data_IF_700688282315
#
_entry.id   IF_700688282315
#
_cell.length_a   1.000
_cell.length_b   1.000
_cell.length_c   1.000
_cell.angle_alpha   90.00
_cell.angle_beta   90.00
_cell.angle_gamma   90.00
#
_symmetry.space_group_name_H-M   'P 1'
#
loop_
_entity.id
_entity.type
_entity.pdbx_description
1 polymer ?
#
# COMPACT_ATOMS: atom_id res chain seq x y z
N UNK A 1 -20.66 5.60 1.37
CA UNK A 1 -19.80 5.00 1.58
C UNK A 1 -19.38 4.14 0.20
N UNK A 2 -18.29 4.44 -0.45
CA UNK A 2 -17.71 3.08 -1.16
C UNK A 2 -17.91 2.00 -1.09
N UNK A 3 -18.68 1.08 -1.87
CA UNK A 3 -18.67 -0.17 -1.91
C UNK A 3 -17.38 -0.98 -2.03
N UNK A 4 -17.13 -2.16 -1.32
CA UNK A 4 -15.78 -2.58 -1.84
C UNK A 4 -15.70 -3.33 -3.32
N UNK A 5 -14.12 -2.54 -3.56
CA UNK A 5 -13.64 -2.43 -4.99
C UNK A 5 -14.11 -4.19 -5.18
N UNK A 6 -13.74 -4.67 -6.85
CA UNK A 6 -13.38 -6.11 -6.66
C UNK A 6 -11.53 -5.84 -7.29
N UNK A 7 -10.98 -4.67 -7.27
CA UNK A 7 -9.74 -4.79 -7.91
C UNK A 7 -9.38 -3.68 -6.93
N UNK A 8 -8.41 -3.67 -6.84
CA UNK A 8 -7.96 -2.50 -6.05
C UNK A 8 -6.05 -2.79 -6.21
N UNK A 9 -5.50 -1.47 -6.08
CA UNK A 9 -3.52 -1.13 -5.70
C UNK A 9 -3.99 -1.27 -4.26
N UNK A 10 -2.78 -1.52 -4.01
CA UNK A 10 -2.49 -1.83 -2.59
C UNK A 10 -1.32 -0.74 -2.21
N UNK A 11 -1.71 0.21 -1.29
CA UNK A 11 -0.78 0.52 -0.62
C UNK A 11 -0.24 0.23 0.57
N UNK A 12 1.07 0.45 0.97
CA UNK A 12 2.40 -0.11 1.17
C UNK A 12 1.77 -0.70 2.48
N UNK A 13 0.88 -0.30 3.32
CA UNK A 13 0.29 -0.40 4.74
C UNK A 13 -0.64 -1.61 4.72
N UNK A 14 -1.22 -1.74 3.73
CA UNK A 14 -1.91 -2.87 3.28
C UNK A 14 -0.76 -3.88 3.21
N UNK A 15 0.03 -3.89 2.11
CA UNK A 15 0.73 -5.62 1.98
C UNK A 15 1.87 -5.88 3.39
N UNK A 16 1.86 -4.69 4.16
CA UNK A 16 2.65 -4.94 5.15
C UNK A 16 2.07 -5.87 6.56
N UNK A 17 0.40 -5.24 6.80
CA UNK A 17 -0.45 -5.81 7.69
C UNK A 17 -0.99 -7.40 6.60
N UNK A 18 -1.03 -7.45 5.60
CA UNK A 18 -1.40 -8.55 5.21
C UNK A 18 -0.04 -9.65 5.38
N UNK A 19 0.97 -9.30 5.22
CA UNK A 19 2.15 -10.85 5.61
C UNK A 19 2.43 -10.46 6.46
N UNK A 20 2.86 -9.93 7.59
CA UNK A 20 3.01 -10.03 8.92
C UNK A 20 1.91 -10.49 9.71
N UNK A 21 2.27 -11.10 10.44
CA UNK A 21 0.58 -12.00 11.30
C UNK A 21 0.33 -11.54 12.42
N UNK A 22 1.52 -10.78 12.56
CA UNK A 22 1.57 -10.32 14.26
C UNK A 22 1.82 -8.46 13.91
N UNK A 23 1.07 -8.42 13.29
CA UNK A 23 0.66 -7.05 12.23
C UNK A 23 -0.72 -6.55 13.33
N UNK A 24 -1.14 -5.50 14.00
CA UNK A 24 -2.16 -5.10 14.25
C UNK A 24 -3.37 -4.90 13.53
N UNK A 25 -3.41 -4.85 12.19
CA UNK A 25 -4.38 -4.79 11.21
C UNK A 25 -4.79 -6.13 10.51
N UNK A 26 -3.42 -7.01 10.76
CA UNK A 26 -3.78 -8.53 9.87
C UNK A 26 -4.82 -8.98 9.65
N UNK A 27 -5.60 -9.07 10.69
CA UNK A 27 -7.37 -9.57 10.50
C UNK A 27 -8.05 -8.37 9.55
N UNK A 28 -7.76 -7.16 9.41
CA UNK A 28 -8.55 -6.64 8.67
C UNK A 28 -7.97 -6.67 7.45
N UNK A 29 -6.49 -6.27 6.65
CA UNK A 29 -5.92 -6.97 5.85
C UNK A 29 -6.24 -7.71 4.71
N UNK A 30 -6.21 -8.78 5.68
CA UNK A 30 -5.84 -10.36 4.98
C UNK A 30 -7.49 -10.69 4.50
N UNK A 31 -7.99 -10.75 4.80
CA UNK A 31 -9.77 -10.54 4.69
C UNK A 31 -10.26 -9.98 3.00
N UNK A 32 -9.61 -8.66 3.47
CA UNK A 32 -10.10 -7.88 2.18
C UNK A 32 -8.79 -8.28 0.85
N UNK A 33 -8.13 -8.94 0.59
CA UNK A 33 -6.63 -8.83 -0.10
C UNK A 33 -7.32 -10.37 -0.67
N UNK A 34 -7.69 -11.18 0.03
CA UNK A 34 -8.51 -12.35 0.06
C UNK A 34 -9.48 -12.62 -1.11
N UNK A 35 -10.68 -11.33 -0.82
CA UNK A 35 -12.13 -10.99 -1.41
C UNK A 35 -11.60 -10.30 -2.67
N UNK A 36 -10.53 -9.63 -2.97
CA UNK A 36 -10.26 -8.91 -4.15
C UNK A 36 -10.35 -9.81 -5.50
N UNK A 37 -10.57 -9.84 -6.35
CA UNK A 37 -10.68 -10.61 -7.60
C UNK A 37 -8.93 -10.45 -8.23
N UNK A 38 -8.71 -9.31 -7.97
CA UNK A 38 -7.49 -8.66 -8.30
C UNK A 38 -6.68 -8.27 -7.30
N UNK A 39 -5.82 -7.94 -6.93
CA UNK A 39 -4.73 -6.77 -6.42
C UNK A 39 -3.56 -6.32 -6.75
N UNK A 40 -3.25 -5.80 -6.98
CA UNK A 40 -1.90 -4.83 -7.40
C UNK A 40 -1.11 -4.31 -6.80
N UNK A 41 0.74 -4.76 -6.82
CA UNK A 41 1.54 -3.91 -6.72
C UNK A 41 2.29 -3.11 -7.64
N UNK A 42 3.02 -2.21 -7.68
CA UNK A 42 3.91 -1.55 -8.15
C UNK A 42 5.25 -1.48 -7.79
N UNK A 43 6.24 -1.54 -8.75
CA UNK A 43 7.45 -0.75 -7.61
C UNK A 43 7.73 -0.24 -6.55
N UNK A 44 6.84 0.77 -6.52
CA UNK A 44 6.67 1.60 -5.33
C UNK A 44 6.62 1.31 -4.04
N UNK A 45 5.76 0.34 -4.45
CA UNK A 45 4.83 -0.62 -3.32
C UNK A 45 5.57 -1.49 -2.30
N UNK A 46 5.95 -2.55 -3.78
CA UNK A 46 6.95 -3.39 -3.36
C UNK A 46 8.36 -2.80 -2.56
N UNK A 47 8.62 -1.80 -3.48
CA UNK A 47 10.26 -0.93 -2.44
C UNK A 47 9.53 -1.09 -1.15
N UNK A 48 8.48 -0.11 -0.89
CA UNK A 48 8.08 0.37 -0.13
C UNK A 48 8.16 -1.13 1.31
N UNK A 49 7.77 -1.78 0.88
CA UNK A 49 7.55 -2.83 1.74
C UNK A 49 8.91 -3.33 2.16
N UNK A 50 9.70 -3.82 0.82
CA UNK A 50 11.39 -4.42 0.98
C UNK A 50 12.20 -3.34 2.08
N UNK A 51 11.66 -2.40 2.01
CA UNK A 51 12.84 -0.90 3.02
C UNK A 51 11.80 -1.30 4.13
N UNK A 52 10.37 -1.37 4.75
CA UNK A 52 9.80 -1.63 5.91
C UNK A 52 10.92 -2.62 6.42
N UNK A 53 10.73 -3.74 5.76
CA UNK A 53 11.02 -4.94 6.38
C UNK A 53 12.16 -5.49 6.56
N UNK A 54 13.29 -4.90 6.24
CA UNK A 54 15.04 -5.10 6.58
C UNK A 54 15.35 -3.63 7.38
N UNK A 55 14.92 -2.82 7.63
CA UNK A 55 15.16 -1.46 8.25
C UNK A 55 15.41 -1.61 9.99
N UNK A 56 16.18 -1.17 10.58
CA UNK A 56 16.08 -1.29 11.92
C UNK A 56 14.57 -0.44 12.42
N UNK A 57 14.18 -0.85 13.72
CA UNK A 57 12.93 -0.32 14.11
C UNK A 57 12.97 -0.27 15.80
N UNK A 58 12.13 0.75 15.93
CA UNK A 58 11.87 0.96 17.68
C UNK A 58 10.98 0.57 18.39
N UNK A 59 10.82 -0.52 19.54
CA UNK A 59 9.65 -0.83 20.13
C UNK A 59 9.16 0.18 20.66
N UNK A 60 8.21 0.11 21.49
CA UNK A 60 7.00 0.80 22.54
C UNK A 60 7.79 1.53 23.30
N UNK A 61 9.03 0.98 23.90
CA UNK A 61 10.35 1.13 24.87
C UNK A 61 11.20 2.09 24.11
N UNK A 62 11.21 2.26 23.04
CA UNK A 62 11.87 3.44 21.92
C UNK A 62 13.46 2.85 21.83
N UNK A 63 13.37 1.29 22.24
CA UNK A 63 14.58 0.41 21.75
C UNK A 63 14.68 0.09 20.65
N UNK A 64 16.15 0.08 20.15
CA UNK A 64 16.12 -0.19 18.37
C UNK A 64 16.27 -1.86 18.73
N UNK A 65 15.55 -2.26 17.34
CA UNK A 65 15.28 -3.47 17.28
C UNK A 65 16.05 -3.51 16.19
N UNK A 66 16.88 -5.05 15.72
CA UNK A 66 17.18 -5.55 14.47
C UNK A 66 15.87 -5.38 13.30
N UNK A 67 16.39 -5.51 11.84
CA UNK A 67 15.28 -5.72 11.03
C UNK A 67 14.36 -6.88 11.15
N UNK A 68 13.16 -7.09 10.89
CA UNK A 68 12.24 -8.17 10.72
C UNK A 68 12.61 -8.97 9.59
N UNK A 69 13.24 -9.00 9.13
CA UNK A 69 13.82 -9.57 7.97
C UNK A 69 14.73 -9.81 7.19
N UNK A 70 15.84 -10.61 7.16
CA UNK A 70 17.00 -10.15 6.18
C UNK A 70 16.52 -10.10 4.94
N UNK A 71 17.31 -9.37 3.97
CA UNK A 71 16.97 -8.91 2.48
C UNK A 71 16.48 -9.97 1.85
N UNK A 72 16.98 -11.41 1.84
CA UNK A 72 16.59 -12.76 1.05
C UNK A 72 15.43 -12.91 1.72
N UNK A 73 15.21 -13.06 3.16
CA UNK A 73 13.93 -13.11 3.33
C UNK A 73 12.70 -12.24 3.25
N UNK A 74 13.23 -10.61 2.96
CA UNK A 74 12.02 -10.23 2.45
C UNK A 74 11.54 -10.21 1.02
N UNK A 75 12.51 -10.31 0.31
CA UNK A 75 12.54 -10.66 -1.03
C UNK A 75 11.57 -12.39 -1.18
N UNK A 76 11.57 -13.04 -0.58
CA UNK A 76 11.02 -14.33 -0.58
C UNK A 76 9.81 -14.46 -0.12
N UNK A 77 9.40 -13.03 0.55
CA UNK A 77 8.36 -12.87 1.17
C UNK A 77 7.09 -12.09 -0.34
N UNK A 78 7.84 -11.12 -0.16
CA UNK A 78 7.22 -10.32 -1.53
C UNK A 78 7.10 -11.45 -2.43
N UNK A 79 8.12 -11.95 -3.51
CA UNK A 79 7.69 -12.90 -3.95
C UNK A 79 6.36 -14.44 -4.11
N UNK A 80 6.55 -14.65 -2.69
CA UNK A 80 5.19 -15.47 -2.58
C UNK A 80 4.01 -14.60 -2.99
N UNK A 81 3.93 -13.53 -1.79
CA UNK A 81 2.71 -12.41 -2.06
C UNK A 81 2.42 -12.01 -3.36
N UNK A 82 3.59 -11.97 -4.32
CA UNK A 82 3.29 -11.36 -5.48
C UNK A 82 2.95 -12.45 -7.05
N UNK A 83 3.38 -14.48 -6.67
CA UNK A 83 2.91 -15.27 -7.11
C UNK A 83 1.23 -15.58 -6.41
N UNK A 84 0.81 -14.97 -5.61
CA UNK A 84 -0.58 -15.54 -5.00
C UNK A 84 -1.67 -15.37 -6.17
N UNK A 85 -2.43 -16.18 -6.49
CA UNK A 85 -3.93 -16.24 -7.28
C UNK A 85 -4.26 -14.56 -6.76
N UNK A 86 -4.94 -13.70 -8.25
CA UNK A 86 -5.11 -12.23 -8.27
C UNK A 86 -4.11 -11.30 -8.09
N UNK A 87 -2.95 -11.74 -7.78
CA UNK A 87 -1.74 -10.56 -8.07
C UNK A 87 -1.51 -10.30 -9.37
N UNK A 88 -1.97 -9.23 -9.68
CA UNK A 88 -1.30 -8.29 -11.29
C UNK A 88 -0.23 -6.92 -10.97
N UNK A 89 0.64 -6.75 -11.29
CA UNK A 89 1.67 -6.35 -11.44
C UNK A 89 1.24 -4.82 -12.20
N UNK A 90 1.22 -3.77 -11.41
CA UNK A 90 1.22 -2.45 -11.93
C UNK A 90 2.19 -1.63 -12.51
N UNK A 91 2.83 -1.36 -13.37
CA UNK A 91 3.81 -0.06 -13.50
C UNK A 91 3.56 1.16 -12.83
N UNK A 92 4.88 1.72 -12.62
CA UNK A 92 4.60 3.20 -12.07
C UNK A 92 4.84 3.98 -12.78
N UNK A 93 3.34 4.05 -13.91
CA UNK A 93 3.61 5.10 -15.14
C UNK A 93 3.65 6.27 -15.18
N UNK A 94 3.26 6.83 -14.18
CA UNK A 94 2.80 8.02 -13.89
C UNK A 94 4.23 9.23 -13.66
N UNK A 95 4.53 9.93 -13.90
CA UNK A 95 5.43 11.31 -13.68
C UNK A 95 4.75 12.15 -12.22
N UNK A 96 5.95 12.59 -11.50
CA UNK A 96 5.33 12.99 -10.31
C UNK A 96 4.89 14.21 -10.44
N UNK A 97 5.32 14.67 -11.73
CA UNK A 97 4.99 15.83 -12.36
C UNK A 97 3.42 16.20 -12.75
N UNK A 98 3.02 15.58 -13.11
CA UNK A 98 1.39 15.15 -13.12
C UNK A 98 0.58 14.95 -12.07
N UNK A 99 1.33 15.10 -10.99
CA UNK A 99 0.85 15.36 -9.38
C UNK A 99 -0.01 16.35 -9.28
N UNK A 100 -1.27 16.90 -9.31
CA UNK A 100 -1.58 17.18 -8.42
C UNK A 100 -1.44 18.40 -6.50
N UNK A 101 -1.38 18.88 -6.67
CA UNK A 101 -1.09 19.69 -5.35
C UNK A 101 -1.66 19.61 -4.17
N UNK A 102 -3.21 19.53 -4.42
CA UNK A 102 -4.34 19.75 -3.78
C UNK A 102 -4.06 18.94 -2.66
N UNK A 103 -4.32 19.99 -1.15
CA UNK A 103 -4.39 19.42 -0.25
C UNK A 103 -3.06 18.86 0.51
N UNK A 104 -1.93 18.80 -0.34
CA UNK A 104 -0.69 19.06 0.28
C UNK A 104 -0.17 19.73 1.25
N UNK A 105 0.31 18.97 2.10
CA UNK A 105 1.11 20.06 3.14
C UNK A 105 2.70 19.76 3.18
N UNK A 106 3.54 18.05 3.22
CA UNK A 106 4.57 17.89 3.56
C UNK A 106 4.89 16.81 2.48
N UNK A 107 6.47 17.05 2.67
CA UNK A 107 6.87 16.18 1.77
C UNK A 107 6.51 14.47 1.91
N UNK A 108 6.36 13.99 2.68
CA UNK A 108 5.76 13.01 3.30
C UNK A 108 4.54 12.37 2.20
N UNK A 109 3.84 13.15 1.88
CA UNK A 109 2.64 12.84 1.00
C UNK A 109 2.63 12.69 -0.40
N UNK A 110 4.01 12.49 -0.61
CA UNK A 110 4.03 12.71 -2.30
C UNK A 110 4.33 11.01 -2.66
N UNK A 111 4.45 10.09 -1.94
CA UNK A 111 4.34 8.26 -1.94
C UNK A 111 2.53 8.36 -2.28
N UNK A 112 1.77 9.24 -1.09
CA UNK A 112 0.67 8.60 -0.99
C UNK A 112 -0.22 9.59 -2.60
N UNK A 113 0.06 10.77 -2.78
CA UNK A 113 -0.25 11.49 -3.41
C UNK A 113 -0.21 10.57 -5.40
N UNK A 114 1.24 10.07 -5.25
CA UNK A 114 1.59 9.32 -6.58
C UNK A 114 0.50 8.50 -6.61
N UNK A 115 0.20 7.14 -5.53
CA UNK A 115 -0.31 6.28 -5.72
C UNK A 115 -1.85 6.46 -5.66
N UNK A 116 -2.25 7.62 -5.22
CA UNK A 116 -3.52 7.87 -5.64
C UNK A 116 -3.96 8.29 -7.39
N UNK A 117 -3.16 9.36 -7.72
CA UNK A 117 -2.63 9.22 -8.97
C UNK A 117 -3.12 7.97 -10.09
N UNK A 118 -2.04 7.21 -9.69
CA UNK A 118 -1.46 5.91 -10.45
C UNK A 118 -3.02 5.28 -10.23
N UNK A 119 -3.49 5.00 -9.20
CA UNK A 119 -4.83 4.33 -9.39
C UNK A 119 -5.88 5.06 -10.03
N UNK A 120 -6.37 6.28 -9.92
CA UNK A 120 -6.87 6.78 -10.92
C UNK A 120 -7.07 6.70 -12.16
N UNK A 121 -5.52 6.92 -12.43
CA UNK A 121 -4.53 6.71 -13.99
C UNK A 121 -5.54 5.30 -14.75
N UNK A 122 -5.33 4.39 -13.70
CA UNK A 122 -5.27 2.60 -14.44
C UNK A 122 -7.00 2.54 -14.06
N UNK A 123 -7.72 3.37 -13.79
CA UNK A 123 -9.06 2.76 -13.23
C UNK A 123 -9.67 2.15 -11.85
N UNK A 124 -8.42 1.95 -11.24
CA UNK A 124 -8.75 1.44 -9.84
C UNK A 124 -9.06 1.93 -8.29
N UNK A 125 -9.30 1.17 -7.72
CA UNK A 125 -9.18 1.61 -6.30
C UNK A 125 -8.00 2.23 -5.46
N UNK A 126 -7.44 2.68 -4.78
CA UNK A 126 -6.50 2.21 -3.74
C UNK A 126 -6.76 1.74 -2.25
N UNK A 127 -6.41 0.75 -2.00
CA UNK A 127 -6.78 0.27 -0.51
C UNK A 127 -5.69 0.81 0.22
N UNK A 128 -6.42 0.75 1.05
CA UNK A 128 -5.47 1.84 2.51
C UNK A 128 -5.77 1.69 4.06
N UNK A 129 -4.76 1.79 4.93
CA UNK A 129 -5.61 1.52 5.98
C UNK A 129 -5.23 3.22 7.13
N UNK A 130 -5.11 4.04 5.74
CA UNK A 130 -4.67 5.30 6.23
C UNK A 130 -6.05 6.29 6.38
N UNK A 131 -6.60 6.70 6.93
CA UNK A 131 -7.83 7.81 6.39
C UNK A 131 -7.54 8.83 6.08
N UNK A 132 -6.54 9.53 6.80
CA UNK A 132 -6.12 10.78 6.19
C UNK A 132 -5.71 11.11 4.46
N UNK A 133 -5.53 9.84 3.98
CA UNK A 133 -5.51 10.23 2.89
C UNK A 133 -6.70 10.27 1.81
N UNK A 134 -7.62 10.37 2.59
CA UNK A 134 -8.97 10.93 2.07
C UNK A 134 -8.52 12.68 1.83
N UNK A 135 -7.90 13.42 2.22
CA UNK A 135 -7.85 14.53 1.70
C UNK A 135 -7.07 14.91 0.70
N UNK A 136 -6.12 14.24 0.26
CA UNK A 136 -5.39 14.05 -0.87
C UNK A 136 -6.35 13.25 -2.55
N UNK A 137 -7.38 12.70 -2.01
CA UNK A 137 -7.90 12.18 -2.97
C UNK A 137 -9.17 13.46 -3.61
N UNK A 138 -9.51 12.90 -5.02
CA UNK A 138 -10.28 13.87 -5.98
C UNK A 138 -11.60 13.50 -5.40
N UNK A 139 -12.13 14.60 -4.61
CA UNK A 139 -13.74 14.28 -4.41
C UNK A 139 -14.43 14.25 -5.64
N UNK A 140 -14.15 14.61 -6.98
CA UNK A 140 -15.12 14.13 -8.05
C UNK A 140 -14.56 12.89 -8.63
N UNK A 141 -13.64 12.25 -8.20
CA UNK A 141 -13.62 11.00 -8.88
C UNK A 141 -12.56 10.07 -8.08
N UNK A 142 -12.88 9.95 -6.67
CA UNK A 142 -12.61 9.14 -5.32
C UNK A 142 -12.08 7.56 -5.99
N UNK A 143 -11.10 7.53 -5.38
CA UNK A 143 -10.51 6.43 -5.09
C UNK A 143 -10.47 5.61 -3.83
N UNK A 144 -9.51 6.11 -3.17
CA UNK A 144 -9.26 5.99 -1.69
C UNK A 144 -10.50 4.96 -1.46
N UNK A 145 -9.69 3.32 -1.20
CA UNK A 145 -10.79 2.53 -0.29
C UNK A 145 -10.40 2.11 1.18
N UNK A 146 -10.89 2.63 2.40
CA UNK A 146 -9.85 2.78 3.53
C UNK A 146 -10.57 1.33 3.99
N UNK A 147 -9.75 0.63 4.45
CA UNK A 147 -9.85 -0.95 4.84
C UNK A 147 -10.14 -0.72 6.42
N UNK A 148 -11.62 -1.25 6.83
CA UNK A 148 -12.69 -1.39 7.75
C UNK A 148 -11.85 -2.65 8.84
#
# INVERSE_FOLDING_TARGET
>A
MPSTPTEAVLEVNVIIASVFADHVHHVRACPLVEDLEHFHTSPMTQGGFLRFATRTWKNEHKEEQPPRLTMAEAQAKLAEFTTADGHLFLPDDVEFTEIGLRSMQGRRQWTDAYLLHLARKHGLALASLERRMANLDDPAQPVLFVVA
#
